data_IF_436844430496
#
_entry.id   IF_436844430496
#
_cell.length_a   1.000
_cell.length_b   1.000
_cell.length_c   1.000
_cell.angle_alpha   90.00
_cell.angle_beta   90.00
_cell.angle_gamma   90.00
#
_symmetry.space_group_name_H-M   'P 1'
#
loop_
_entity.id
_entity.type
_entity.pdbx_description
1 polymer ?
#
# COMPACT_ATOMS: atom_id res chain seq x y z
N UNK A 1 14.30 4.62 -41.20
CA UNK A 1 14.45 4.83 -40.21
C UNK A 1 12.85 4.25 -39.13
N UNK A 2 12.60 3.07 -38.84
CA UNK A 2 11.21 4.04 -37.80
C UNK A 2 11.60 3.87 -36.39
N UNK A 3 11.56 5.15 -35.68
CA UNK A 3 11.18 5.40 -34.38
C UNK A 3 10.07 4.85 -33.82
N UNK A 4 11.01 3.66 -32.41
CA UNK A 4 9.77 3.17 -31.78
C UNK A 4 9.88 4.13 -30.68
N UNK A 5 8.29 4.74 -30.47
CA UNK A 5 7.98 5.54 -29.56
C UNK A 5 7.14 4.60 -28.51
N UNK A 6 8.56 4.30 -27.50
CA UNK A 6 7.88 3.83 -26.02
C UNK A 6 6.91 4.34 -25.33
N UNK A 7 5.50 4.38 -25.59
CA UNK A 7 4.57 4.85 -24.45
C UNK A 7 4.67 4.30 -22.98
N UNK A 8 5.14 4.80 -22.45
CA UNK A 8 5.43 4.13 -21.09
C UNK A 8 4.68 4.80 -20.21
N UNK A 9 3.30 5.49 -20.00
CA UNK A 9 2.54 6.21 -19.95
C UNK A 9 1.19 5.43 -18.64
N UNK A 10 1.32 3.68 -19.31
CA UNK A 10 0.50 2.82 -18.79
C UNK A 10 1.35 1.77 -18.05
N UNK A 11 0.98 2.07 -16.54
CA UNK A 11 1.86 0.85 -15.81
C UNK A 11 1.38 -0.34 -16.06
N UNK A 12 2.47 -1.30 -16.30
CA UNK A 12 1.70 -2.53 -17.10
C UNK A 12 1.01 -2.97 -15.84
N UNK A 13 -0.45 -4.16 -15.95
CA UNK A 13 -1.14 -4.75 -15.32
C UNK A 13 -0.25 -5.28 -14.20
N UNK A 14 -0.68 -4.97 -13.21
CA UNK A 14 0.03 -5.25 -11.72
C UNK A 14 -0.14 -6.49 -11.49
N UNK A 15 0.95 -7.90 -12.19
CA UNK A 15 0.46 -9.38 -12.21
C UNK A 15 0.53 -9.80 -10.48
N UNK A 16 -0.63 -9.55 -9.91
CA UNK A 16 -0.97 -9.95 -8.41
C UNK A 16 -0.71 -11.21 -8.30
N UNK A 17 -0.40 -12.51 -9.32
CA UNK A 17 0.26 -13.59 -8.69
C UNK A 17 2.19 -13.47 -7.91
N UNK A 18 2.67 -12.35 -8.27
CA UNK A 18 4.07 -12.02 -7.67
C UNK A 18 3.73 -11.48 -6.54
N UNK A 19 2.70 -11.54 -5.97
CA UNK A 19 2.71 -11.26 -4.42
C UNK A 19 3.03 -12.11 -3.46
N UNK A 20 3.45 -11.77 -2.21
CA UNK A 20 2.86 -12.82 -0.89
C UNK A 20 1.83 -12.42 -0.53
N UNK A 21 1.30 -13.30 -0.07
CA UNK A 21 -0.04 -13.68 0.36
C UNK A 21 0.33 -12.36 1.37
N UNK A 22 0.95 -11.69 2.19
CA UNK A 22 0.80 -10.17 2.98
C UNK A 22 0.30 -8.99 2.23
N UNK A 23 1.26 -9.01 0.95
CA UNK A 23 1.13 -7.94 0.43
C UNK A 23 -0.14 -8.14 -0.88
N UNK A 24 -0.55 -9.49 -0.91
CA UNK A 24 -1.66 -9.22 -1.61
C UNK A 24 -2.65 -8.97 -1.14
N UNK A 25 -2.98 -9.23 0.09
CA UNK A 25 -3.99 -8.63 1.20
C UNK A 25 -4.14 -7.26 1.44
N UNK A 26 -2.67 -6.72 1.59
CA UNK A 26 -3.13 -4.82 1.86
C UNK A 26 -2.92 -4.16 0.26
N UNK A 27 -2.75 -4.92 -0.89
CA UNK A 27 -3.23 -4.58 -2.15
C UNK A 27 -4.16 -4.22 -2.44
N UNK A 28 -5.28 -5.90 -1.78
CA UNK A 28 -6.42 -6.11 -2.71
C UNK A 28 -7.64 -4.72 -1.77
N UNK A 29 -7.08 -4.63 -0.11
CA UNK A 29 -7.30 -4.00 0.50
C UNK A 29 -7.72 -2.43 0.10
N UNK A 30 -6.45 -1.90 -0.36
CA UNK A 30 -5.75 -0.31 -1.07
C UNK A 30 -6.81 -0.42 -1.85
N UNK A 31 -6.81 -1.75 -3.14
CA UNK A 31 -7.32 -1.60 -4.57
C UNK A 31 -9.25 -1.55 -4.24
N UNK A 32 -9.37 -1.68 -3.12
CA UNK A 32 -10.89 -1.55 -2.91
C UNK A 32 -10.93 -0.05 -2.76
N UNK A 33 -10.15 1.26 -2.80
CA UNK A 33 -10.21 2.46 -2.20
C UNK A 33 -10.43 2.52 -1.03
N UNK A 34 -9.88 1.36 -0.12
CA UNK A 34 -9.90 1.59 1.14
C UNK A 34 -8.19 2.75 1.49
N UNK A 35 -8.43 2.87 3.28
CA UNK A 35 -6.85 3.58 3.21
C UNK A 35 -6.61 2.35 4.81
N UNK A 36 -5.32 2.35 4.82
CA UNK A 36 -4.96 1.19 5.71
C UNK A 36 -3.64 1.68 6.74
N UNK A 37 -3.71 2.01 8.08
CA UNK A 37 -2.74 1.81 9.23
C UNK A 37 -2.56 1.19 10.06
N UNK A 38 -1.37 1.11 10.47
CA UNK A 38 0.00 0.20 11.14
C UNK A 38 -1.22 -0.66 12.44
N UNK A 39 -2.03 -0.02 12.75
CA UNK A 39 -3.00 -0.56 14.03
C UNK A 39 -4.48 -1.31 13.01
N UNK A 40 -4.86 -0.98 12.08
CA UNK A 40 -5.49 -1.69 11.26
C UNK A 40 -5.48 -2.98 10.58
N UNK A 41 -3.92 -2.89 9.91
CA UNK A 41 -2.99 -4.07 9.52
C UNK A 41 -3.15 -5.15 10.57
N UNK A 42 -2.55 -4.58 11.68
CA UNK A 42 -2.39 -5.89 12.71
C UNK A 42 -3.80 -6.50 12.86
N UNK A 43 -5.08 -5.60 13.31
CA UNK A 43 -5.75 -6.20 13.93
C UNK A 43 -6.97 -6.86 13.03
N UNK A 44 -7.04 -6.82 11.46
CA UNK A 44 -7.80 -7.40 10.62
C UNK A 44 -6.83 -8.32 9.63
N UNK A 45 -5.62 -8.01 9.54
CA UNK A 45 -4.39 -9.07 8.69
C UNK A 45 -3.11 -9.69 9.56
N UNK A 46 -3.39 -9.61 10.81
CA UNK A 46 -2.43 -9.87 11.57
C UNK A 46 -1.23 -9.49 11.11
N UNK A 47 -0.79 -8.31 9.99
CA UNK A 47 0.25 -7.27 9.89
C UNK A 47 0.82 -6.78 10.74
N UNK A 48 2.23 -7.31 11.11
CA UNK A 48 3.28 -6.53 11.92
C UNK A 48 3.68 -5.32 11.41
N UNK A 49 4.48 -5.51 10.31
CA UNK A 49 5.26 -5.15 9.50
C UNK A 49 4.90 -4.10 8.09
N UNK A 50 4.11 -3.34 8.06
CA UNK A 50 3.23 -3.18 7.40
C UNK A 50 4.05 -2.20 6.53
N UNK A 51 4.85 -1.20 7.04
CA UNK A 51 5.54 -0.78 6.33
C UNK A 51 6.91 -1.25 5.06
N UNK A 52 7.16 -2.72 5.82
CA UNK A 52 8.05 -2.99 4.71
C UNK A 52 7.04 -3.79 3.94
N UNK A 53 5.93 -4.23 3.73
CA UNK A 53 5.13 -4.70 2.66
C UNK A 53 4.38 -3.58 2.14
N UNK A 54 4.78 -2.13 2.18
CA UNK A 54 4.60 -1.48 1.48
C UNK A 54 5.48 -0.89 0.86
N UNK A 55 6.57 -1.02 1.59
CA UNK A 55 7.95 -0.94 0.86
C UNK A 55 8.08 -2.09 -0.36
N UNK A 56 8.03 -2.96 -0.41
CA UNK A 56 8.25 -4.29 -1.12
C UNK A 56 6.49 -3.52 -2.49
N UNK A 57 5.44 -3.47 -2.11
CA UNK A 57 4.43 -3.24 -2.87
C UNK A 57 4.89 -1.93 -4.03
N UNK A 58 5.63 -0.60 -3.18
CA UNK A 58 6.13 0.05 -4.16
C UNK A 58 7.17 0.03 -5.18
N UNK A 59 8.47 -0.96 -4.13
CA UNK A 59 9.88 -0.99 -5.32
C UNK A 59 9.66 -2.27 -6.13
N UNK A 60 9.05 -3.46 -5.50
CA UNK A 60 9.11 -4.40 -6.12
C UNK A 60 7.91 -4.44 -7.57
N UNK A 61 7.01 -3.84 -7.25
CA UNK A 61 5.96 -4.16 -7.83
C UNK A 61 5.84 -2.79 -8.82
N UNK A 62 6.33 -1.90 -8.47
CA UNK A 62 6.00 -0.43 -9.03
C UNK A 62 4.76 0.19 -8.90
N UNK A 63 3.87 0.06 -7.81
CA UNK A 63 2.94 0.38 -7.28
C UNK A 63 2.89 1.97 -6.32
N UNK A 64 2.05 2.94 -6.80
CA UNK A 64 2.38 3.98 -6.28
C UNK A 64 1.62 3.94 -5.53
N UNK A 65 2.13 4.38 -3.81
CA UNK A 65 1.18 4.14 -2.51
C UNK A 65 1.45 5.52 -1.90
N UNK A 66 0.02 6.49 -1.63
CA UNK A 66 0.65 7.89 -0.74
C UNK A 66 0.33 7.28 0.12
N UNK A 67 1.07 8.14 1.35
CA UNK A 67 1.42 8.27 2.76
C UNK A 67 0.89 9.15 3.45
N UNK A 68 0.38 9.65 4.33
CA UNK A 68 0.45 10.94 5.09
C UNK A 68 0.04 10.81 6.78
N UNK A 69 0.46 11.55 7.79
CA UNK A 69 0.49 10.57 8.74
C UNK A 69 -0.83 11.60 9.74
N UNK A 70 -1.30 10.69 10.47
CA UNK A 70 -2.88 10.62 11.02
C UNK A 70 -2.26 10.57 12.30
N UNK A 71 -3.31 10.97 13.28
CA UNK A 71 -3.68 10.22 14.74
C UNK A 71 -4.49 9.61 14.84
N UNK A 72 -4.23 8.63 15.46
CA UNK A 72 -5.61 7.54 15.74
C UNK A 72 -5.21 7.29 17.64
N UNK A 73 -6.41 6.81 17.82
CA UNK A 73 -5.95 6.52 19.97
C UNK A 73 -5.70 4.92 19.86
N UNK A 74 -4.92 4.23 20.16
CA UNK A 74 -4.24 3.05 20.38
C UNK A 74 -5.55 2.31 21.56
N UNK A 75 -5.16 1.12 21.69
CA UNK A 75 -6.26 0.18 22.68
C UNK A 75 -6.56 0.85 24.54
N UNK A 76 -5.29 1.63 24.67
CA UNK A 76 -5.58 2.74 25.65
C UNK A 76 -5.99 3.78 25.84
N UNK A 77 -6.47 4.64 24.98
CA UNK A 77 -7.30 5.66 24.84
C UNK A 77 -6.05 6.60 24.59
N UNK A 78 -5.09 6.60 24.51
CA UNK A 78 -3.76 7.35 23.98
C UNK A 78 -4.01 7.82 22.40
N UNK A 79 -3.84 9.33 22.00
CA UNK A 79 -3.71 9.68 21.13
C UNK A 79 -1.67 9.24 20.41
N UNK A 80 -1.93 8.23 19.47
CA UNK A 80 -0.53 8.04 18.46
C UNK A 80 -0.82 8.43 17.22
N UNK A 81 0.30 9.64 17.00
CA UNK A 81 0.57 9.29 15.54
C UNK A 81 0.98 8.57 15.13
N UNK A 82 0.27 7.94 13.34
CA UNK A 82 0.72 6.68 12.72
C UNK A 82 0.84 7.64 10.90
N UNK A 83 0.97 6.45 10.39
CA UNK A 83 1.44 6.72 9.30
C UNK A 83 -0.04 6.01 8.33
N UNK A 84 -0.72 6.71 7.65
CA UNK A 84 -1.89 6.05 6.48
C UNK A 84 -1.31 6.05 4.99
N UNK A 85 -2.17 5.12 4.70
CA UNK A 85 -1.41 4.47 3.21
C UNK A 85 -2.76 4.15 2.52
N UNK A 86 -2.55 4.58 0.92
CA UNK A 86 -3.58 4.89 0.41
C UNK A 86 -3.21 4.76 -1.25
N UNK A 87 -4.29 4.11 -2.11
CA UNK A 87 -3.65 4.03 -3.49
C UNK A 87 -3.97 5.32 -4.26
N UNK A 88 -4.99 5.83 -3.13
CA UNK A 88 -5.37 7.61 -4.10
C UNK A 88 -4.77 8.63 -3.31
N UNK A 89 -4.60 9.93 -4.44
CA UNK A 89 -3.85 10.82 -3.35
C UNK A 89 -4.66 11.09 -2.38
N UNK A 90 -4.40 11.86 -1.30
CA UNK A 90 -5.50 12.47 -0.11
C UNK A 90 -5.86 13.92 -0.22
#
# INVERSE_FOLDING_TARGET
MQQLTFDLTSPSPINAAKFTRQNRLIYQHLACGLTINVFQAISRYQIYHLHSRLSDIRNKHGVLVYDRMIRVKDSSGNMVSCKEYSLKEF
#
